data_IF_192139665620
#
_entry.id   IF_192139665620
#
_cell.length_a   1.000
_cell.length_b   1.000
_cell.length_c   1.000
_cell.angle_alpha   90.00
_cell.angle_beta   90.00
_cell.angle_gamma   90.00
#
_symmetry.space_group_name_H-M   'P 1'
#
loop_
_entity.id
_entity.type
_entity.pdbx_description
1 polymer ?
#
# COMPACT_ATOMS: atom_id res chain seq x y z
N UNK A 1 48.67 -4.84 -2.07
CA UNK A 1 47.32 -5.30 -1.38
C UNK A 1 45.90 -4.62 -1.61
N UNK A 2 45.44 -5.85 -2.25
CA UNK A 2 43.89 -5.74 -2.82
C UNK A 2 43.26 -4.48 -2.29
N UNK A 3 42.90 -3.62 -2.91
CA UNK A 3 41.21 -2.89 -3.02
C UNK A 3 40.22 -3.81 -2.77
N UNK A 4 39.48 -3.41 -1.39
CA UNK A 4 38.22 -4.03 -1.32
C UNK A 4 37.39 -3.31 -1.94
N UNK A 5 36.71 -3.69 -2.91
CA UNK A 5 35.46 -3.42 -4.20
C UNK A 5 34.55 -3.32 -2.66
N UNK A 6 34.00 -2.46 -2.29
CA UNK A 6 32.50 -2.49 -1.58
C UNK A 6 31.78 -2.90 -3.04
N UNK A 7 30.93 -3.36 -3.31
CA UNK A 7 29.39 -3.67 -4.29
C UNK A 7 28.68 -2.76 -3.40
N UNK A 8 28.71 -1.65 -3.64
CA UNK A 8 27.50 -0.64 -3.25
C UNK A 8 26.25 -1.24 -4.16
N UNK A 9 25.33 -2.47 -3.56
CA UNK A 9 24.23 -2.59 -4.12
C UNK A 9 23.43 -1.05 -4.13
N UNK A 10 23.50 -0.58 -5.17
CA UNK A 10 22.64 1.09 -5.53
C UNK A 10 20.90 -0.04 -5.73
N UNK A 11 20.55 -0.24 -4.44
CA UNK A 11 19.04 -0.49 -4.24
C UNK A 11 18.55 0.47 -4.72
N UNK A 12 17.87 0.02 -6.37
CA UNK A 12 17.76 1.15 -6.83
C UNK A 12 15.69 1.24 -6.22
N UNK A 13 15.95 2.53 -5.41
CA UNK A 13 14.28 2.53 -3.98
C UNK A 13 13.23 2.96 -5.07
N UNK A 14 12.98 2.90 -6.25
CA UNK A 14 11.66 2.85 -6.66
C UNK A 14 10.82 1.82 -6.68
N UNK A 15 10.60 1.08 -5.74
CA UNK A 15 9.35 0.68 -5.46
C UNK A 15 8.62 1.49 -3.78
N UNK A 16 9.15 1.92 -3.23
CA UNK A 16 8.62 3.17 -2.34
C UNK A 16 8.60 4.41 -2.68
N UNK A 17 7.64 4.73 -4.18
CA UNK A 17 7.30 5.82 -4.78
C UNK A 17 6.12 6.46 -4.16
N UNK A 18 5.71 7.81 -3.31
CA UNK A 18 4.94 8.31 -3.70
C UNK A 18 3.95 8.57 -4.67
N UNK A 19 2.25 8.58 -4.54
CA UNK A 19 1.67 8.80 -5.47
C UNK A 19 0.48 7.94 -5.41
N UNK A 20 -0.46 7.60 -6.55
CA UNK A 20 -1.70 6.63 -6.81
C UNK A 20 -1.32 5.52 -6.83
N UNK A 21 -2.19 4.47 -6.06
CA UNK A 21 -1.48 3.09 -5.95
C UNK A 21 -2.97 2.87 -6.43
N UNK A 22 -2.91 1.81 -7.00
CA UNK A 22 -4.07 0.60 -6.86
C UNK A 22 -3.65 -0.50 -6.22
N UNK A 23 -5.16 -0.51 -5.29
CA UNK A 23 -5.18 -1.56 -4.14
C UNK A 23 -6.11 -2.67 -4.35
N UNK A 24 -6.29 -3.87 -4.47
CA UNK A 24 -7.29 -4.72 -4.32
C UNK A 24 -7.08 -5.88 -3.33
N UNK A 25 -7.77 -6.20 -2.74
CA UNK A 25 -8.02 -7.30 -1.75
C UNK A 25 -9.10 -8.72 -1.80
N UNK A 26 -8.81 -9.59 -1.71
CA UNK A 26 -9.72 -11.23 -1.70
C UNK A 26 -10.57 -11.17 -0.36
N UNK A 27 -11.80 -11.50 -0.62
CA UNK A 27 -12.78 -11.59 0.24
C UNK A 27 -13.78 -12.20 -0.29
N UNK A 28 -14.42 -13.40 0.57
CA UNK A 28 -15.65 -14.07 0.42
C UNK A 28 -15.15 -14.85 -1.34
N UNK A 29 -14.44 -15.15 -1.30
CA UNK A 29 -14.06 -15.79 -2.12
C UNK A 29 -13.90 -15.04 -3.91
N UNK A 30 -13.70 -13.95 -4.16
CA UNK A 30 -13.71 -12.77 -5.04
C UNK A 30 -12.86 -11.44 -4.65
N UNK A 31 -12.40 -11.40 -5.84
CA UNK A 31 -11.16 -9.72 -5.80
C UNK A 31 -12.20 -9.16 -5.74
N UNK A 32 -12.00 -7.67 -5.11
CA UNK A 32 -12.82 -6.56 -4.73
C UNK A 32 -11.22 -5.48 -5.35
N UNK A 33 -11.63 -4.19 -5.92
CA UNK A 33 -10.87 -3.27 -6.75
C UNK A 33 -10.50 -3.62 -8.42
N UNK A 34 -9.69 -2.98 -8.76
CA UNK A 34 -8.94 -2.45 -7.84
C UNK A 34 -9.27 -0.57 -7.67
N UNK A 35 -8.84 -0.61 -6.57
CA UNK A 35 -9.55 0.73 -5.87
C UNK A 35 -8.21 1.50 -5.78
N UNK A 36 -8.28 3.07 -5.86
CA UNK A 36 -6.79 3.65 -5.90
C UNK A 36 -6.90 4.34 -4.55
N UNK A 37 -5.76 4.56 -3.82
CA UNK A 37 -5.36 5.36 -2.91
C UNK A 37 -3.75 6.46 -2.94
N UNK A 38 -3.79 6.96 -2.15
CA UNK A 38 -2.89 7.91 -2.52
C UNK A 38 -1.51 7.60 -1.05
N UNK A 39 -0.13 7.58 -1.41
CA UNK A 39 0.23 7.02 -0.28
C UNK A 39 1.75 7.69 -0.67
N UNK A 40 2.37 8.46 0.32
CA UNK A 40 3.12 9.46 1.01
C UNK A 40 4.46 8.79 1.48
N UNK A 41 5.78 8.60 1.18
CA UNK A 41 6.48 7.81 1.27
C UNK A 41 7.86 9.11 2.01
N UNK A 42 7.81 9.01 3.50
CA UNK A 42 8.79 9.33 3.73
C UNK A 42 10.47 8.47 4.11
N UNK A 43 11.31 9.00 3.22
CA UNK A 43 12.48 7.76 3.66
C UNK A 43 12.91 8.35 4.86
N UNK A 44 13.12 9.73 5.02
CA UNK A 44 14.08 9.88 6.62
C UNK A 44 13.42 8.93 8.03
N UNK A 45 12.22 8.65 7.99
CA UNK A 45 11.46 8.50 8.85
C UNK A 45 10.85 6.95 8.84
N UNK A 46 11.33 6.45 7.66
CA UNK A 46 10.86 4.96 7.12
C UNK A 46 9.23 4.45 7.61
N UNK A 47 8.56 6.30 7.24
CA UNK A 47 7.16 6.08 7.40
C UNK A 47 6.24 6.21 6.11
N UNK A 48 5.07 5.46 6.12
CA UNK A 48 4.37 6.00 5.03
C UNK A 48 3.03 6.55 5.04
N UNK A 49 2.19 7.41 4.84
CA UNK A 49 0.95 7.68 5.09
C UNK A 49 0.17 8.06 3.79
N UNK A 50 -0.74 8.10 3.86
CA UNK A 50 -2.21 8.14 2.91
C UNK A 50 -3.68 7.99 3.48
N UNK A 51 -4.38 7.47 1.67
CA UNK A 51 -5.81 8.08 2.02
C UNK A 51 -6.21 7.69 0.89
N UNK A 52 -7.62 7.24 1.07
CA UNK A 52 -8.05 6.89 -0.17
C UNK A 52 -9.91 6.18 0.50
N UNK A 53 -10.52 5.66 -1.11
CA UNK A 53 -11.88 5.09 -1.05
C UNK A 53 -11.81 4.10 -1.71
N UNK A 54 -13.14 2.96 -1.11
CA UNK A 54 -13.29 1.99 -2.06
C UNK A 54 -14.69 1.99 -1.45
N UNK A 55 -15.43 0.13 -1.71
CA UNK A 55 -16.54 -0.08 -1.31
C UNK A 55 -17.28 -0.22 -0.20
N UNK A 56 -16.16 -0.32 0.59
CA UNK A 56 -16.48 -0.40 2.31
C UNK A 56 -16.94 1.50 2.43
N UNK A 57 -15.64 1.74 2.35
CA UNK A 57 -16.11 3.34 2.65
C UNK A 57 -14.34 4.40 2.20
N UNK A 58 -14.43 5.45 3.10
CA UNK A 58 -13.17 6.71 3.33
C UNK A 58 -12.21 6.05 3.98
N UNK A 59 -10.90 5.87 3.92
CA UNK A 59 -10.06 5.60 5.07
C UNK A 59 -8.89 6.39 4.89
N UNK A 60 -8.22 6.66 6.46
CA UNK A 60 -6.51 7.24 5.88
C UNK A 60 -5.44 5.51 6.31
N UNK A 61 -4.61 5.95 6.07
CA UNK A 61 -3.41 4.62 5.81
C UNK A 61 -2.19 5.59 6.59
N UNK A 62 -1.86 4.75 7.88
CA UNK A 62 -0.64 5.28 8.69
C UNK A 62 0.20 3.76 8.49
N UNK A 63 1.39 4.09 8.45
CA UNK A 63 2.62 2.72 8.23
C UNK A 63 3.88 3.33 8.20
N UNK A 64 4.93 2.15 8.57
CA UNK A 64 6.23 1.74 8.50
C UNK A 64 6.27 0.87 7.06
N UNK A 65 7.63 1.13 6.52
CA UNK A 65 8.65 0.01 5.68
C UNK A 65 9.68 -0.08 5.57
N UNK A 66 10.67 -0.80 5.23
CA UNK A 66 11.68 -1.22 5.11
C UNK A 66 12.58 -1.53 3.74
N UNK A 67 13.44 -0.87 3.63
CA UNK A 67 14.43 -0.50 2.28
C UNK A 67 15.19 -2.04 2.36
N UNK A 68 15.89 -2.36 3.17
CA UNK A 68 16.18 -3.82 3.77
C UNK A 68 15.60 -4.95 3.11
N UNK A 69 13.82 -5.31 3.78
CA UNK A 69 13.20 -6.27 3.76
C UNK A 69 12.46 -5.61 2.34
N UNK A 70 12.11 -4.84 2.22
CA UNK A 70 11.03 -4.51 0.91
C UNK A 70 9.91 -4.81 1.52
N UNK A 71 9.42 -4.39 2.73
CA UNK A 71 8.07 -4.96 3.36
C UNK A 71 7.49 -3.15 3.99
N UNK A 72 6.47 -3.70 3.57
CA UNK A 72 5.59 -2.33 4.64
C UNK A 72 4.70 -3.45 5.07
N UNK A 73 4.17 -2.43 6.50
CA UNK A 73 3.06 -2.31 7.36
C UNK A 73 1.89 -1.41 7.44
N UNK A 74 1.18 -1.81 6.89
CA UNK A 74 -0.05 -0.08 7.15
C UNK A 74 -0.83 -0.64 8.09
N UNK A 75 -1.52 0.17 8.63
CA UNK A 75 -3.08 0.72 9.29
C UNK A 75 -3.38 1.17 8.75
N UNK A 76 -4.67 0.88 8.17
CA UNK A 76 -5.98 1.02 7.43
C UNK A 76 -6.99 1.38 8.18
N UNK A 77 -7.34 2.65 8.55
CA UNK A 77 -8.89 3.54 9.26
C UNK A 77 -9.57 3.75 8.73
N UNK A 78 -10.67 2.93 8.52
CA UNK A 78 -12.11 3.79 8.25
C UNK A 78 -12.62 5.17 8.67
N UNK A 79 -13.01 5.61 7.70
CA UNK A 79 -13.88 6.80 8.36
C UNK A 79 -15.41 6.53 8.72
N UNK A 80 -15.56 6.75 9.90
CA UNK A 80 -17.34 5.94 10.35
C UNK A 80 -18.13 7.05 9.84
N UNK A 81 -19.34 6.55 9.70
CA UNK A 81 -20.37 7.29 8.26
C UNK A 81 -19.86 7.11 7.06
N UNK A 82 -18.99 6.65 6.38
CA UNK A 82 -18.95 6.55 4.83
C UNK A 82 -19.06 5.10 4.62
N UNK A 83 -19.14 4.94 3.33
CA UNK A 83 -19.83 3.96 2.28
C UNK A 83 -20.81 3.10 2.77
N UNK A 84 -20.73 1.55 2.82
CA UNK A 84 -21.21 0.80 3.33
C UNK A 84 -21.51 0.57 5.27
N UNK A 85 -22.91 1.24 5.61
CA UNK A 85 -23.02 1.23 6.78
C UNK A 85 -22.68 -0.06 7.68
N UNK A 86 -22.86 -0.72 6.67
CA UNK A 86 -22.98 -2.65 7.14
C UNK A 86 -21.84 -3.12 7.20
N UNK A 87 -20.87 -2.51 7.03
CA UNK A 87 -19.15 -3.17 6.89
C UNK A 87 -18.44 -2.20 7.58
N UNK A 88 -18.61 -0.91 7.38
CA UNK A 88 -17.88 0.29 7.71
C UNK A 88 -18.16 0.45 9.45
N UNK A 89 -17.66 0.08 10.28
CA UNK A 89 -17.79 0.28 11.61
C UNK A 89 -17.05 1.02 11.96
N UNK A 90 -16.12 2.00 10.93
CA UNK A 90 -15.19 3.07 11.75
C UNK A 90 -13.69 1.93 11.99
N UNK A 91 -13.48 0.84 11.76
CA UNK A 91 -12.42 -0.13 12.21
C UNK A 91 -11.32 0.30 11.42
N UNK A 92 -10.42 -0.48 12.20
CA UNK A 92 -8.92 -0.63 11.32
C UNK A 92 -9.02 -2.22 10.59
N UNK A 93 -7.86 -1.99 10.01
CA UNK A 93 -7.64 -2.83 8.76
C UNK A 93 -6.34 -3.11 8.94
N UNK A 94 -5.37 -4.24 9.36
CA UNK A 94 -3.90 -4.43 9.48
C UNK A 94 -3.57 -4.68 8.08
N UNK A 95 -2.73 -4.43 7.27
CA UNK A 95 -2.12 -4.85 5.87
C UNK A 95 -0.36 -5.52 5.97
N UNK A 96 -0.15 -6.18 5.33
CA UNK A 96 1.05 -6.43 5.67
C UNK A 96 1.72 -7.45 3.84
N UNK A 97 2.45 -6.27 3.60
CA UNK A 97 3.13 -6.75 1.88
C UNK A 97 4.34 -6.98 1.78
N UNK A 98 5.24 -7.48 0.87
CA UNK A 98 6.07 -7.26 0.18
C UNK A 98 6.43 -7.39 -1.16
N UNK A 99 7.52 -7.06 -1.54
CA UNK A 99 7.52 -6.42 -2.91
C UNK A 99 8.09 -7.72 -3.37
N UNK A 100 7.06 -7.82 -4.41
CA UNK A 100 6.94 -9.02 -5.86
C UNK A 100 8.21 -8.71 -7.03
N UNK A 101 8.81 -8.52 -6.94
CA UNK A 101 10.02 -8.12 -8.64
C UNK A 101 9.27 -8.60 -9.58
N UNK A 102 8.83 -9.66 -9.78
CA UNK A 102 8.25 -10.50 -11.04
C UNK A 102 6.58 -9.50 -11.68
N UNK A 103 6.35 -9.24 -10.88
CA UNK A 103 5.02 -8.64 -10.79
C UNK A 103 5.01 -7.13 -11.02
N UNK A 104 6.17 -6.14 -10.42
CA UNK A 104 6.27 -4.96 -9.97
C UNK A 104 5.29 -4.50 -9.15
N UNK A 105 5.08 -5.33 -7.90
CA UNK A 105 3.66 -5.41 -7.09
C UNK A 105 4.25 -5.40 -5.87
N UNK A 106 3.40 -4.42 -5.03
CA UNK A 106 3.44 -5.43 -3.26
C UNK A 106 2.32 -6.34 -3.45
N UNK A 107 2.41 -7.91 -2.75
CA UNK A 107 1.80 -8.30 -2.33
C UNK A 107 2.04 -9.39 -0.97
N UNK A 108 0.77 -9.49 -0.24
CA UNK A 108 0.81 -10.07 0.88
C UNK A 108 -1.09 -10.16 1.53
N UNK A 109 -1.09 -9.62 2.64
CA UNK A 109 -2.48 -10.22 3.80
C UNK A 109 -2.88 -8.67 4.39
N UNK A 110 -4.03 -8.78 4.01
CA UNK A 110 -5.17 -7.93 5.41
C UNK A 110 -5.01 -8.29 6.43
N UNK A 111 -5.84 -7.88 7.47
CA UNK A 111 -5.91 -8.56 8.40
C UNK A 111 -7.30 -7.33 9.27
N UNK A 112 -8.41 -7.93 9.98
CA UNK A 112 -9.36 -7.13 10.25
C UNK A 112 -9.80 -7.75 11.83
N UNK A 113 -9.77 -7.64 12.87
CA UNK A 113 -10.38 -7.83 13.68
C UNK A 113 -10.97 -6.61 14.90
N UNK A 114 -12.33 -7.44 15.08
CA UNK A 114 -13.36 -6.27 15.68
C UNK A 114 -14.09 -7.04 16.55
N UNK A 115 -14.86 -6.55 17.68
CA UNK A 115 -16.06 -7.30 18.07
C UNK A 115 -17.25 -8.21 17.38
N UNK A 116 -17.50 -7.85 16.38
CA UNK A 116 -18.54 -8.36 15.32
C UNK A 116 -17.78 -9.67 14.03
N UNK A 117 -16.68 -9.45 13.90
CA UNK A 117 -16.03 -9.41 13.04
C UNK A 117 -14.44 -9.97 12.95
N UNK A 118 -13.94 -10.95 12.44
CA UNK A 118 -12.47 -11.13 12.47
C UNK A 118 -12.35 -11.80 10.60
N UNK A 119 -11.12 -11.58 10.31
CA UNK A 119 -11.13 -11.78 8.72
C UNK A 119 -9.55 -12.07 8.42
N UNK A 120 -9.12 -12.64 6.94
CA UNK A 120 -8.02 -12.00 6.59
C UNK A 120 -7.56 -12.78 5.32
N UNK A 121 -6.96 -12.03 3.95
CA UNK A 121 -7.63 -12.18 3.22
C UNK A 121 -6.24 -11.82 2.02
N UNK A 122 -6.12 -12.58 0.98
CA UNK A 122 -4.98 -11.54 0.16
C UNK A 122 -5.01 -9.97 -0.11
N UNK A 123 -3.71 -9.49 -0.30
CA UNK A 123 -3.77 -7.77 -0.82
C UNK A 123 -2.50 -7.72 -1.70
N UNK A 124 -3.49 -7.11 -2.65
CA UNK A 124 -2.08 -6.48 -3.42
C UNK A 124 -2.06 -4.88 -4.15
N UNK A 125 -0.61 -3.92 -3.83
CA UNK A 125 -0.68 -3.06 -4.10
C UNK A 125 0.48 -2.43 -5.12
N UNK A 126 -0.37 -1.79 -6.30
CA UNK A 126 0.63 -1.65 -7.89
C UNK A 126 0.42 0.00 -7.59
N UNK A 127 2.05 0.33 -7.96
CA UNK A 127 1.91 2.12 -8.40
C UNK A 127 0.96 2.30 -9.73
N UNK A 128 0.38 3.27 -9.81
CA UNK A 128 -0.34 3.70 -10.83
C UNK A 128 0.83 4.88 -11.70
N UNK A 129 0.69 4.33 -12.76
CA UNK A 129 1.73 4.52 -13.44
C UNK A 129 1.57 5.98 -14.39
N UNK A 130 0.42 6.32 -14.87
CA UNK A 130 -0.41 6.79 -15.73
C UNK A 130 -0.20 8.54 -15.02
N UNK A 131 0.42 8.89 -13.98
CA UNK A 131 0.71 9.74 -13.66
C UNK A 131 1.88 10.56 -14.08
N UNK A 132 3.01 9.60 -14.21
CA UNK A 132 4.24 9.49 -14.99
C UNK A 132 4.29 9.79 -16.65
N UNK A 133 3.60 9.93 -17.47
CA UNK A 133 3.25 10.09 -18.98
C UNK A 133 2.23 11.70 -19.15
N UNK A 134 2.26 12.73 -18.45
CA UNK A 134 2.67 13.88 -19.42
C UNK A 134 3.68 14.63 -19.49
N UNK A 135 3.87 14.35 -20.75
CA UNK A 135 4.41 15.45 -21.28
C UNK A 135 4.91 16.76 -20.67
N UNK A 136 5.80 17.90 -20.60
CA UNK A 136 5.24 19.05 -20.40
C UNK A 136 5.18 19.61 -22.28
N UNK A 137 4.29 20.03 -22.27
CA UNK A 137 3.80 20.93 -23.72
C UNK A 137 4.90 22.12 -23.35
N UNK A 138 5.61 22.18 -24.22
CA UNK A 138 6.38 23.33 -23.87
C UNK A 138 5.62 24.34 -24.50
N UNK A 139 5.63 25.16 -23.83
CA UNK A 139 4.90 26.87 -24.26
C UNK A 139 5.91 27.81 -24.41
#
# INVERSE_FOLDING_TARGET
GTSKNSHENIYNGYQFQSGIWSSQYYQYNKWHGPYRCSLSFNSQLMKVSGSGVDDIGSFTIDGTYSNETHRIGLTKQYQLGTGDPSQNLGHQVIIQVTWNEKNNQFEGKWYVQTKKYHGEGKFQLKLDEQQQLRPYEKV
#
